data_IF_080572403200
#
_entry.id   IF_080572403200
#
_cell.length_a   1.000
_cell.length_b   1.000
_cell.length_c   1.000
_cell.angle_alpha   90.00
_cell.angle_beta   90.00
_cell.angle_gamma   90.00
#
_symmetry.space_group_name_H-M   'P 1'
#
loop_
_entity.id
_entity.type
_entity.pdbx_description
1 polymer ?
#
# COMPACT_ATOMS: atom_id res chain seq x y z
N UNK A 1 -24.29 -84.73 9.60
CA UNK A 1 -23.76 -83.57 8.63
C UNK A 1 -24.60 -82.09 8.85
N UNK A 2 -24.77 -81.75 9.57
CA UNK A 2 -25.22 -80.12 10.11
C UNK A 2 -24.38 -79.38 10.51
N UNK A 3 -23.40 -80.03 11.59
CA UNK A 3 -22.41 -78.70 11.64
C UNK A 3 -21.34 -78.41 10.93
N UNK A 4 -21.03 -78.71 9.56
CA UNK A 4 -19.97 -78.50 8.68
C UNK A 4 -20.32 -76.77 7.95
N UNK A 5 -22.31 -77.03 7.36
CA UNK A 5 -22.79 -75.73 7.01
C UNK A 5 -22.44 -74.31 7.60
N UNK A 6 -22.80 -74.70 9.36
CA UNK A 6 -22.46 -73.42 9.66
C UNK A 6 -21.59 -72.80 9.78
N UNK A 7 -20.20 -73.71 9.79
CA UNK A 7 -18.81 -73.37 10.44
C UNK A 7 -18.33 -72.58 9.25
N UNK A 8 -19.00 -72.68 7.82
CA UNK A 8 -18.35 -72.18 6.27
C UNK A 8 -19.76 -70.74 5.89
N UNK A 9 -20.67 -70.96 6.77
CA UNK A 9 -21.27 -69.49 6.57
C UNK A 9 -20.96 -68.70 7.45
N UNK A 10 -20.01 -69.22 8.79
CA UNK A 10 -19.42 -68.20 9.43
C UNK A 10 -17.82 -67.35 8.53
N UNK A 11 -17.40 -68.27 8.03
CA UNK A 11 -16.21 -67.77 7.53
C UNK A 11 -16.35 -66.71 6.37
N UNK A 12 -17.45 -66.48 5.58
CA UNK A 12 -17.96 -65.88 4.51
C UNK A 12 -18.55 -64.53 4.65
N UNK A 13 -19.01 -64.25 6.55
CA UNK A 13 -19.17 -62.90 6.65
C UNK A 13 -18.32 -62.10 6.91
N UNK A 14 -17.24 -62.59 7.47
CA UNK A 14 -15.95 -62.41 7.99
C UNK A 14 -14.82 -62.03 6.66
N UNK A 15 -15.81 -61.83 5.36
CA UNK A 15 -14.47 -61.69 4.60
C UNK A 15 -14.60 -59.94 3.88
N UNK A 16 -16.02 -60.21 4.27
CA UNK A 16 -16.45 -58.56 3.57
C UNK A 16 -16.23 -56.89 4.47
N UNK A 17 -15.91 -57.04 5.76
CA UNK A 17 -15.39 -56.31 6.42
C UNK A 17 -13.58 -56.02 6.25
N UNK A 18 -13.19 -56.14 5.02
CA UNK A 18 -11.92 -54.99 4.81
C UNK A 18 -12.49 -53.70 4.82
N UNK A 19 -11.96 -53.11 5.52
CA UNK A 19 -12.27 -51.48 5.80
C UNK A 19 -11.52 -50.72 4.84
N UNK A 20 -12.54 -50.59 3.89
CA UNK A 20 -12.04 -49.43 2.89
C UNK A 20 -11.79 -48.75 3.73
N UNK A 21 -10.18 -48.30 4.00
CA UNK A 21 -9.09 -47.54 4.31
C UNK A 21 -9.05 -46.44 2.75
N UNK A 22 -10.50 -45.72 2.84
CA UNK A 22 -10.61 -44.22 1.87
C UNK A 22 -9.75 -43.58 2.70
N UNK A 23 -8.01 -43.76 2.22
CA UNK A 23 -7.48 -42.50 2.55
C UNK A 23 -8.07 -41.47 1.69
N UNK A 24 -9.25 -40.60 3.07
CA UNK A 24 -9.22 -39.68 2.86
C UNK A 24 -8.04 -38.46 2.55
N UNK A 25 -8.51 -38.11 1.69
CA UNK A 25 -6.90 -36.98 1.49
C UNK A 25 -6.98 -35.87 2.05
N UNK A 26 -7.05 -35.86 3.20
CA UNK A 26 -7.11 -34.49 4.46
C UNK A 26 -5.82 -32.87 3.68
N UNK A 27 -6.55 -32.29 3.53
CA UNK A 27 -5.78 -31.02 2.54
C UNK A 27 -7.39 -30.47 3.04
N UNK A 28 -7.22 -28.97 3.31
CA UNK A 28 -7.75 -29.59 4.73
C UNK A 28 -8.74 -28.06 5.49
N UNK A 29 -9.45 -28.80 6.43
CA UNK A 29 -10.73 -28.54 6.80
C UNK A 29 -10.54 -26.61 7.79
N UNK A 30 -9.15 -26.38 7.27
CA UNK A 30 -8.59 -25.31 7.93
C UNK A 30 -8.36 -23.78 7.11
N UNK A 31 -7.96 -24.09 6.06
CA UNK A 31 -8.05 -22.89 4.80
C UNK A 31 -9.57 -21.83 4.93
N UNK A 32 -10.27 -23.24 4.26
CA UNK A 32 -11.77 -22.68 3.98
C UNK A 32 -12.45 -21.67 5.03
N UNK A 33 -12.29 -22.44 6.47
CA UNK A 33 -12.63 -21.71 7.75
C UNK A 33 -11.85 -20.62 8.24
N UNK A 34 -10.38 -20.37 7.48
CA UNK A 34 -9.90 -19.25 7.93
C UNK A 34 -10.57 -18.00 6.89
N UNK A 35 -10.33 -18.35 5.95
CA UNK A 35 -11.10 -17.50 4.62
C UNK A 35 -12.39 -17.45 5.27
N UNK A 36 -13.11 -18.35 5.48
CA UNK A 36 -14.84 -17.40 5.64
C UNK A 36 -15.01 -16.39 6.63
N UNK A 37 -13.76 -16.00 7.81
CA UNK A 37 -13.82 -15.22 8.23
C UNK A 37 -13.35 -13.64 7.72
N UNK A 38 -12.99 -13.39 6.39
CA UNK A 38 -12.63 -11.92 5.83
C UNK A 38 -13.27 -12.02 4.81
N UNK A 39 -14.10 -10.28 4.67
CA UNK A 39 -14.62 -9.70 4.13
C UNK A 39 -15.39 -10.55 2.35
N UNK A 40 -13.96 -11.06 1.69
CA UNK A 40 -14.38 -12.20 0.61
C UNK A 40 -13.80 -13.04 0.41
N UNK A 41 -14.84 -14.10 0.84
CA UNK A 41 -13.96 -15.40 1.19
C UNK A 41 -13.74 -15.84 -0.18
N UNK A 42 -14.62 -15.75 -1.41
CA UNK A 42 -14.38 -16.41 -2.23
C UNK A 42 -12.73 -16.39 -3.25
N UNK A 43 -12.15 -15.09 -3.10
CA UNK A 43 -11.06 -14.80 -4.07
C UNK A 43 -9.96 -15.21 -2.93
N UNK A 44 -10.03 -15.24 -1.54
CA UNK A 44 -9.30 -16.28 -0.62
C UNK A 44 -9.27 -17.42 -0.94
N UNK A 45 -10.50 -18.43 -0.96
CA UNK A 45 -10.17 -19.71 -1.03
C UNK A 45 -9.50 -19.74 -2.55
N UNK A 46 -10.02 -18.91 -3.64
CA UNK A 46 -9.43 -19.58 -5.01
C UNK A 46 -8.05 -19.20 -4.50
N UNK A 47 -7.61 -18.67 -4.53
CA UNK A 47 -6.11 -17.83 -4.59
C UNK A 47 -5.21 -18.59 -3.70
N UNK A 48 -5.72 -19.15 -2.66
CA UNK A 48 -5.12 -20.38 -1.60
C UNK A 48 -5.01 -21.49 -2.11
N UNK A 49 -5.96 -21.52 -2.75
CA UNK A 49 -6.25 -23.25 -3.30
C UNK A 49 -5.47 -23.07 -4.61
N UNK A 50 -4.68 -22.04 -5.49
CA UNK A 50 -4.26 -22.16 -6.17
C UNK A 50 -2.75 -22.55 -5.77
N UNK A 51 -2.27 -23.92 -6.22
CA UNK A 51 -1.23 -24.96 -5.37
C UNK A 51 0.35 -23.96 -5.55
N UNK A 52 0.37 -22.57 -5.40
CA UNK A 52 1.54 -22.09 -5.61
C UNK A 52 2.78 -21.95 -4.44
N UNK A 53 4.12 -21.61 -4.18
CA UNK A 53 4.81 -21.92 -3.54
C UNK A 53 4.53 -21.68 -2.03
N UNK A 54 3.54 -20.55 -1.94
CA UNK A 54 3.17 -19.69 -1.02
C UNK A 54 1.95 -20.48 -0.39
N UNK A 55 1.37 -21.53 -1.06
CA UNK A 55 0.35 -22.44 -0.31
C UNK A 55 0.49 -23.73 0.49
N UNK A 56 1.56 -24.04 -0.10
CA UNK A 56 2.24 -25.40 0.39
C UNK A 56 2.44 -25.40 2.13
N UNK A 57 2.48 -26.27 2.45
CA UNK A 57 2.07 -26.00 4.07
C UNK A 57 1.88 -25.39 5.13
N UNK A 58 1.01 -24.70 5.24
CA UNK A 58 -0.07 -23.94 5.77
C UNK A 58 -0.51 -24.93 6.92
N UNK A 59 0.11 -24.49 7.94
CA UNK A 59 -0.57 -25.52 9.47
C UNK A 59 -0.73 -24.86 10.47
N UNK A 60 -0.25 -23.23 10.60
CA UNK A 60 -0.74 -22.50 11.60
C UNK A 60 -1.71 -21.51 10.79
N UNK A 61 -2.39 -20.32 11.66
CA UNK A 61 -2.63 -18.73 11.54
C UNK A 61 -2.00 -18.38 10.45
N UNK A 62 -0.68 -18.00 11.66
CA UNK A 62 0.61 -17.63 11.41
C UNK A 62 1.37 -17.72 9.98
N UNK A 63 1.13 -18.88 9.47
CA UNK A 63 1.47 -19.25 8.45
C UNK A 63 0.29 -18.92 7.22
N UNK A 64 -0.88 -18.94 7.32
CA UNK A 64 -1.85 -18.54 6.57
C UNK A 64 -1.65 -17.22 6.40
N UNK A 65 -1.51 -16.18 7.15
CA UNK A 65 -1.28 -14.87 7.06
C UNK A 65 -0.88 -14.08 6.52
N UNK A 66 0.38 -15.37 6.84
CA UNK A 66 1.66 -14.73 5.91
C UNK A 66 1.92 -15.40 4.37
N UNK A 67 1.18 -16.68 4.06
CA UNK A 67 1.07 -17.47 3.02
C UNK A 67 -0.09 -15.76 2.01
N UNK A 68 -1.21 -15.69 2.61
CA UNK A 68 -2.09 -14.29 1.70
C UNK A 68 -1.73 -13.37 1.70
N UNK A 69 -0.55 -12.65 2.65
CA UNK A 69 0.13 -11.67 2.61
C UNK A 69 0.75 -11.85 1.24
N UNK A 70 1.28 -12.69 0.74
CA UNK A 70 2.69 -13.32 -0.11
C UNK A 70 1.64 -13.68 -1.40
N UNK A 71 0.35 -14.14 -1.14
CA UNK A 71 -0.40 -13.92 -2.49
C UNK A 71 -1.34 -12.80 -2.75
N UNK A 72 -0.99 -11.93 -1.83
CA UNK A 72 -1.58 -10.44 -2.10
C UNK A 72 -0.85 -9.48 -2.96
N UNK A 73 0.27 -9.85 -2.64
CA UNK A 73 2.11 -8.80 -3.21
C UNK A 73 1.72 -9.65 -4.86
N UNK A 74 1.85 -10.90 -5.10
CA UNK A 74 1.89 -11.46 -6.38
C UNK A 74 0.43 -11.07 -7.16
N UNK A 75 -0.23 -11.49 -6.21
CA UNK A 75 -1.53 -10.47 -7.36
C UNK A 75 -1.66 -8.70 -7.72
N UNK A 76 -1.09 -8.23 -6.97
CA UNK A 76 -0.78 -7.29 -7.11
C UNK A 76 0.44 -6.02 -7.96
N UNK A 77 1.55 -7.31 -8.04
CA UNK A 77 2.22 -7.41 -9.12
C UNK A 77 1.90 -7.82 -10.74
N UNK A 78 1.41 -8.48 -10.76
CA UNK A 78 0.30 -9.27 -11.93
C UNK A 78 -0.41 -8.10 -12.15
N UNK A 79 -1.50 -7.51 -11.37
CA UNK A 79 -2.41 -6.66 -11.88
C UNK A 79 -1.38 -5.16 -12.50
N UNK A 80 -0.49 -4.99 -11.93
CA UNK A 80 0.40 -3.39 -12.01
C UNK A 80 1.34 -4.27 -13.36
N UNK A 81 1.88 -4.92 -13.75
CA UNK A 81 2.10 -5.11 -14.94
C UNK A 81 1.53 -5.24 -16.19
N UNK A 82 -0.01 -5.89 -16.01
CA UNK A 82 -1.38 -5.94 -17.00
C UNK A 82 -1.59 -4.30 -17.25
N UNK A 83 -2.01 -3.30 -15.98
CA UNK A 83 -2.33 -1.70 -15.91
C UNK A 83 -1.40 -1.51 -16.75
N UNK A 84 0.23 -1.61 -17.12
CA UNK A 84 1.34 -0.82 -17.43
C UNK A 84 1.04 -0.93 -18.82
N UNK A 85 1.00 -2.15 -19.34
CA UNK A 85 0.40 -2.96 -20.70
C UNK A 85 -0.72 -2.34 -21.37
N UNK A 86 -1.88 -1.53 -20.90
CA UNK A 86 -2.86 -0.76 -21.16
C UNK A 86 -2.57 0.47 -21.74
N UNK A 87 -1.37 1.00 -21.27
CA UNK A 87 -0.85 2.84 -21.87
C UNK A 87 -1.32 2.41 -23.25
N UNK A 88 -1.27 1.37 -24.41
CA UNK A 88 -1.24 1.59 -25.47
C UNK A 88 -2.79 2.09 -26.07
N UNK A 89 -3.73 1.44 -25.03
CA UNK A 89 -4.74 0.81 -25.22
C UNK A 89 -5.81 2.50 -24.92
N UNK A 90 -5.21 3.31 -24.28
CA UNK A 90 -5.80 4.84 -23.96
C UNK A 90 -6.12 5.60 -25.32
N UNK A 91 -7.27 5.71 -25.42
CA UNK A 91 -8.26 6.24 -26.66
C UNK A 91 -8.49 8.21 -26.40
N UNK A 92 -7.64 8.44 -25.36
CA UNK A 92 -8.08 10.17 -25.12
C UNK A 92 -7.49 10.63 -24.07
N UNK A 93 -6.67 11.48 -23.89
CA UNK A 93 -5.92 12.06 -23.12
C UNK A 93 -6.43 11.77 -21.42
N UNK A 94 -7.43 11.94 -21.17
CA UNK A 94 -8.32 11.77 -19.85
C UNK A 94 -7.95 10.33 -19.87
N UNK A 95 -8.31 9.07 -20.28
CA UNK A 95 -8.10 7.66 -20.20
C UNK A 95 -6.48 7.75 -19.63
N UNK A 96 -5.79 8.12 -20.41
CA UNK A 96 -4.13 8.37 -20.57
C UNK A 96 -3.90 8.86 -18.87
N UNK A 97 -4.01 10.19 -18.56
CA UNK A 97 -3.78 10.83 -17.44
C UNK A 97 -4.20 9.74 -15.92
N UNK A 98 -5.84 9.10 -15.96
CA UNK A 98 -5.89 8.10 -14.96
C UNK A 98 -5.20 7.01 -14.99
N UNK A 99 -4.99 6.56 -16.47
CA UNK A 99 -4.27 4.81 -16.60
C UNK A 99 -2.72 5.34 -15.71
N UNK A 100 -2.36 6.82 -15.97
CA UNK A 100 -0.93 7.09 -15.14
C UNK A 100 -0.78 7.03 -14.17
N UNK A 101 -1.74 8.08 -13.72
CA UNK A 101 -2.08 7.78 -12.51
C UNK A 101 -2.61 6.45 -11.49
N UNK A 102 -3.07 5.45 -12.12
CA UNK A 102 -3.40 4.40 -11.41
C UNK A 102 -2.27 3.49 -11.65
N UNK A 103 -1.01 3.26 -12.89
CA UNK A 103 -0.04 2.93 -12.49
C UNK A 103 1.13 3.55 -11.58
N UNK A 104 1.42 4.67 -11.12
CA UNK A 104 2.23 4.91 -9.90
C UNK A 104 1.38 4.02 -8.06
N UNK A 105 -0.36 4.49 -8.50
CA UNK A 105 -1.08 4.08 -7.35
C UNK A 105 -0.37 2.84 -7.18
N UNK A 106 -0.68 1.56 -8.45
CA UNK A 106 -0.28 0.37 -8.27
C UNK A 106 1.31 0.10 -7.58
N UNK A 107 1.93 0.91 -8.16
CA UNK A 107 3.50 0.88 -7.55
C UNK A 107 3.37 1.28 -6.09
N UNK A 108 2.62 1.96 -5.92
CA UNK A 108 2.73 2.27 -4.33
C UNK A 108 2.10 1.23 -3.49
N UNK A 109 1.15 0.71 -3.96
CA UNK A 109 0.23 -0.60 -3.71
C UNK A 109 1.34 -1.63 -3.03
N UNK A 110 1.97 -2.13 -4.45
CA UNK A 110 3.42 -3.31 -3.77
C UNK A 110 4.44 -2.69 -3.06
N UNK A 111 4.54 -1.63 -2.94
CA UNK A 111 5.45 -0.96 -1.93
C UNK A 111 5.11 -1.21 -0.28
N UNK A 112 3.69 -1.15 -0.20
CA UNK A 112 3.20 -1.09 0.90
C UNK A 112 2.96 -2.61 1.71
N UNK A 113 2.61 -3.45 0.36
CA UNK A 113 2.81 -4.44 0.78
C UNK A 113 4.12 -5.62 0.56
N UNK A 114 4.83 -5.41 -0.07
CA UNK A 114 6.67 -5.50 0.45
C UNK A 114 6.60 -5.31 1.58
N UNK A 115 6.61 -4.02 2.07
CA UNK A 115 6.93 -4.00 3.75
C UNK A 115 5.82 -4.74 4.49
N UNK A 116 4.99 -5.28 3.98
CA UNK A 116 4.52 -6.45 5.14
C UNK A 116 5.35 -7.68 5.27
N UNK A 117 5.41 -8.33 4.22
CA UNK A 117 6.37 -9.30 3.63
C UNK A 117 7.99 -9.66 3.88
N UNK A 118 8.33 -8.59 3.92
CA UNK A 118 9.50 -8.27 3.75
C UNK A 118 10.72 -8.76 4.83
N UNK A 119 11.28 -9.98 4.87
CA UNK A 119 11.41 -11.00 6.39
C UNK A 119 12.43 -9.73 7.07
N UNK A 120 13.64 -8.75 6.52
CA UNK A 120 13.93 -8.41 7.99
C UNK A 120 12.75 -6.77 8.65
N UNK A 121 11.93 -6.71 8.01
CA UNK A 121 10.76 -5.89 8.37
C UNK A 121 10.49 -5.73 9.76
N UNK A 122 11.25 -5.39 10.72
CA UNK A 122 10.03 -5.42 12.10
C UNK A 122 8.83 -4.74 12.20
N UNK A 123 8.17 -5.10 11.62
CA UNK A 123 6.81 -4.57 11.76
C UNK A 123 5.71 -4.88 12.37
N UNK A 124 5.25 -4.18 13.35
CA UNK A 124 4.06 -4.25 14.42
C UNK A 124 2.91 -4.89 13.62
N UNK A 125 1.72 -4.93 14.16
CA UNK A 125 0.94 -5.32 13.79
C UNK A 125 0.21 -4.01 13.43
N UNK A 126 0.47 -2.78 13.79
CA UNK A 126 -0.22 -1.60 13.64
C UNK A 126 0.02 -0.93 12.50
N UNK A 127 1.50 -1.19 11.66
CA UNK A 127 2.35 -0.35 10.51
C UNK A 127 1.85 -1.38 9.70
N UNK A 128 1.94 -2.90 9.86
CA UNK A 128 0.72 -3.68 8.71
C UNK A 128 -0.40 -3.16 8.19
N UNK A 129 -1.35 -2.84 9.39
CA UNK A 129 -2.40 -2.30 9.17
C UNK A 129 -2.61 -0.87 8.66
N UNK A 130 -1.76 -0.15 8.93
CA UNK A 130 -1.32 1.29 7.87
C UNK A 130 -1.26 1.09 6.71
N UNK A 131 -0.36 0.26 6.36
CA UNK A 131 0.62 -0.18 5.41
C UNK A 131 -0.60 -0.74 4.00
N UNK A 132 -1.45 -1.51 4.51
CA UNK A 132 -2.35 -2.24 4.17
C UNK A 132 -3.92 -1.12 3.98
N UNK A 133 -4.25 -0.75 4.91
CA UNK A 133 -5.35 0.31 4.64
C UNK A 133 -4.63 1.40 3.40
N UNK A 134 -3.43 2.10 3.62
CA UNK A 134 -2.68 2.33 2.47
C UNK A 134 -2.72 2.02 1.45
N UNK A 135 -2.41 1.05 1.03
CA UNK A 135 -2.39 0.04 -0.37
C UNK A 135 -3.98 -0.69 -1.00
N UNK A 136 -4.91 -0.46 0.14
CA UNK A 136 -6.57 -0.25 -0.77
C UNK A 136 -6.74 1.54 -1.06
N UNK A 137 -6.13 1.81 -0.06
CA UNK A 137 -6.62 3.82 -0.51
C UNK A 137 -6.10 3.51 -2.05
N UNK A 138 -4.91 3.16 -2.11
CA UNK A 138 -4.42 4.17 -3.60
C UNK A 138 -4.91 3.02 -4.86
N UNK A 139 -5.72 1.86 -4.46
CA UNK A 139 -6.30 0.92 -5.50
C UNK A 139 -7.76 1.74 -5.17
N UNK A 140 -8.30 2.18 -4.91
CA UNK A 140 -9.65 2.97 -4.98
C UNK A 140 -9.31 4.06 -5.61
N UNK A 141 -8.10 4.71 -5.02
CA UNK A 141 -8.04 6.44 -5.48
C UNK A 141 -7.87 5.87 -7.45
N UNK A 142 -7.38 5.11 -8.01
CA UNK A 142 -6.69 4.60 -9.11
C UNK A 142 -8.50 4.34 -9.31
N UNK A 143 -9.11 3.74 -8.79
CA UNK A 143 -10.87 4.05 -9.66
C UNK A 143 -11.15 4.99 -9.71
N UNK A 144 -11.63 5.66 -8.76
CA UNK A 144 -12.29 6.98 -8.54
C UNK A 144 -11.85 8.33 -9.63
N UNK A 145 -10.07 7.82 -9.90
CA UNK A 145 -9.34 9.13 -11.07
C UNK A 145 -10.52 8.67 -12.74
N UNK A 146 -10.34 7.27 -13.06
CA UNK A 146 -11.40 7.00 -14.20
C UNK A 146 -13.02 7.73 -13.91
N UNK A 147 -13.23 7.79 -12.44
CA UNK A 147 -14.50 7.90 -12.74
C UNK A 147 -14.97 9.30 -12.82
N UNK A 148 -13.77 10.24 -11.82
CA UNK A 148 -13.74 11.35 -11.65
C UNK A 148 -14.12 11.98 -13.33
N UNK A 149 -12.62 11.44 -13.92
CA UNK A 149 -13.03 11.96 -15.32
C UNK A 149 -14.12 11.61 -16.38
N UNK A 150 -14.91 10.72 -15.90
CA UNK A 150 -15.65 10.20 -16.93
C UNK A 150 -15.19 9.20 -17.99
N UNK A 151 -14.43 8.13 -17.92
CA UNK A 151 -13.51 7.80 -18.67
C UNK A 151 -13.48 5.99 -17.90
N UNK A 152 -14.50 5.91 -17.24
CA UNK A 152 -14.40 4.32 -16.51
C UNK A 152 -14.92 3.35 -17.40
N UNK A 153 -15.63 3.82 -18.21
CA UNK A 153 -16.27 2.24 -19.01
C UNK A 153 -16.07 1.24 -20.08
N UNK A 154 -14.42 2.14 -20.59
CA UNK A 154 -13.35 1.46 -21.10
C UNK A 154 -12.14 0.52 -20.46
N UNK A 155 -11.69 1.36 -19.55
CA UNK A 155 -10.45 1.73 -19.18
C UNK A 155 -10.56 0.44 -17.69
N UNK A 156 -11.45 0.59 -16.67
CA UNK A 156 -11.67 -0.30 -15.60
C UNK A 156 -12.23 -1.79 -15.82
N UNK A 157 -12.86 -1.92 -16.72
CA UNK A 157 -13.22 -3.33 -17.37
C UNK A 157 -12.06 -4.11 -17.77
N UNK A 158 -10.68 -3.55 -18.36
CA UNK A 158 -9.84 -3.89 -18.69
C UNK A 158 -8.94 -4.00 -17.44
N UNK A 159 -8.73 -3.66 -16.69
CA UNK A 159 -8.25 -3.43 -15.20
C UNK A 159 -8.77 -3.95 -13.94
N UNK A 160 -10.11 -4.88 -14.39
CA UNK A 160 -10.76 -5.58 -13.49
C UNK A 160 -9.91 -6.69 -12.95
N UNK A 161 -9.79 -6.82 -11.69
CA UNK A 161 -9.02 -7.90 -10.85
C UNK A 161 -9.28 -7.93 -9.10
N UNK A 162 -8.72 -8.52 -8.51
CA UNK A 162 -9.33 -9.24 -7.08
C UNK A 162 -8.54 -8.62 -6.18
N UNK A 163 -7.13 -7.60 -6.67
CA UNK A 163 -6.28 -7.43 -5.26
C UNK A 163 -7.05 -6.30 -4.56
N UNK A 164 -7.71 -5.49 -4.93
CA UNK A 164 -8.27 -4.72 -3.43
C UNK A 164 -8.96 -5.66 -3.02
N UNK A 165 -10.38 -6.57 -2.79
CA UNK A 165 -10.90 -7.93 -1.91
C UNK A 165 -9.58 -8.23 -1.36
N UNK A 166 -8.62 -9.02 -1.99
CA UNK A 166 -7.43 -9.68 -1.11
C UNK A 166 -6.54 -8.51 0.03
N UNK A 167 -6.34 -7.10 -0.55
CA UNK A 167 -6.15 -6.71 0.21
C UNK A 167 -6.61 -6.48 1.38
N UNK A 168 -8.52 -5.58 1.44
CA UNK A 168 -9.37 -6.14 2.15
C UNK A 168 -9.33 -7.73 3.79
N UNK A 169 -9.02 -8.49 2.38
CA UNK A 169 -8.88 -9.53 3.57
C UNK A 169 -7.70 -9.80 4.45
N UNK A 170 -6.70 -9.50 3.74
CA UNK A 170 -5.57 -9.53 4.82
C UNK A 170 -5.34 -7.90 6.02
N UNK A 171 -6.29 -7.49 5.46
CA UNK A 171 -6.96 -5.90 6.66
C UNK A 171 -7.71 -6.48 7.24
N UNK A 172 -8.24 -7.28 7.66
CA UNK A 172 -9.41 -8.17 8.00
C UNK A 172 -8.78 -8.88 9.46
N UNK A 173 -8.10 -9.89 8.90
CA UNK A 173 -7.01 -10.94 9.33
C UNK A 173 -6.01 -10.03 10.25
N UNK A 174 -5.25 -8.83 9.60
CA UNK A 174 -4.52 -8.43 10.60
C UNK A 174 -4.92 -7.42 11.71
N UNK A 175 -6.46 -7.92 12.17
CA UNK A 175 -7.33 -7.01 13.15
C UNK A 175 -6.69 -8.07 14.63
N UNK A 176 -5.44 -7.82 15.36
CA UNK A 176 -5.01 -7.94 16.39
C UNK A 176 -4.13 -6.72 17.06
N UNK A 177 -5.27 -5.69 16.80
CA UNK A 177 -4.68 -4.28 17.51
C UNK A 177 -5.23 -5.08 19.12
N UNK A 178 -4.00 -4.81 20.34
CA UNK A 178 -4.22 -4.71 21.18
C UNK A 178 -5.60 -3.62 22.18
N UNK A 179 -5.60 -4.05 22.51
CA UNK A 179 -7.22 -2.56 23.10
C UNK A 179 -6.24 -1.93 24.11
N UNK A 180 -6.22 -0.56 23.85
CA UNK A 180 -5.88 0.51 24.91
C UNK A 180 -4.30 0.76 23.98
N UNK A 181 -3.69 0.63 22.93
CA UNK A 181 -2.79 1.84 22.25
C UNK A 181 -3.77 3.23 21.95
N UNK A 182 -3.57 4.30 22.99
CA UNK A 182 -3.85 5.59 23.18
C UNK A 182 -3.24 5.82 21.70
N UNK A 183 -3.92 5.91 20.74
CA UNK A 183 -3.01 6.81 19.63
C UNK A 183 -3.67 7.94 19.94
N UNK A 184 -2.90 8.96 20.41
CA UNK A 184 -2.75 10.78 19.93
C UNK A 184 -2.80 11.17 21.77
N UNK A 185 -1.78 10.62 22.48
CA UNK A 185 -1.30 10.79 23.87
C UNK A 185 0.19 12.01 23.48
N UNK A 186 -0.60 13.35 23.58
CA UNK A 186 -0.23 14.43 23.68
C UNK A 186 0.67 14.81 25.09
N UNK A 187 2.01 15.22 25.06
CA UNK A 187 2.80 15.42 25.96
C UNK A 187 2.48 16.65 26.48
N UNK A 188 3.29 17.31 27.68
CA UNK A 188 3.25 18.11 28.58
C UNK A 188 3.51 19.78 27.94
N UNK A 189 4.30 19.83 26.35
CA UNK A 189 4.81 20.49 25.79
C UNK A 189 3.53 20.35 24.82
N UNK A 190 2.83 19.80 24.42
CA UNK A 190 1.77 20.04 23.34
C UNK A 190 2.21 19.58 22.08
N UNK A 191 3.21 18.35 21.83
CA UNK A 191 3.13 17.29 21.38
C UNK A 191 3.35 16.28 20.81
N UNK A 192 2.28 15.83 19.68
CA UNK A 192 2.09 14.20 19.96
C UNK A 192 3.32 13.18 20.13
N UNK A 193 2.74 12.18 21.20
CA UNK A 193 4.22 11.61 21.60
C UNK A 193 5.12 10.90 20.14
N UNK A 194 4.50 10.79 19.32
CA UNK A 194 5.25 10.24 17.98
C UNK A 194 6.28 11.21 17.52
N UNK A 195 6.25 12.57 17.76
CA UNK A 195 7.19 13.57 17.32
C UNK A 195 7.93 13.37 18.29
N UNK A 196 9.50 12.65 17.77
CA UNK A 196 10.46 12.98 18.77
C UNK A 196 11.18 14.19 19.25
N UNK A 197 12.14 14.04 20.21
CA UNK A 197 12.66 15.51 20.63
C UNK A 197 13.39 16.37 19.51
N UNK A 198 14.27 15.24 18.99
CA UNK A 198 15.25 15.93 17.68
C UNK A 198 14.52 16.38 16.85
N UNK A 199 12.99 15.87 16.36
CA UNK A 199 12.16 16.56 15.51
C UNK A 199 11.33 17.94 16.36
N UNK A 200 11.36 18.04 17.02
CA UNK A 200 10.51 19.22 18.05
C UNK A 200 11.85 20.51 18.07
N UNK A 201 12.83 19.84 18.40
CA UNK A 201 13.72 20.89 18.55
C UNK A 201 14.34 21.44 17.34
N UNK A 202 13.60 20.68 15.52
CA UNK A 202 14.15 21.18 14.84
C UNK A 202 13.29 21.85 14.27
N UNK A 203 12.13 22.10 14.38
CA UNK A 203 10.55 22.84 14.74
C UNK A 203 10.41 24.15 15.20
N UNK A 204 11.15 24.06 16.04
CA UNK A 204 12.09 25.32 17.04
C UNK A 204 13.43 26.32 16.71
N UNK A 205 14.05 25.22 15.74
CA UNK A 205 14.89 26.08 15.41
C UNK A 205 15.51 25.14 14.05
N UNK A 206 15.07 25.57 12.87
CA UNK A 206 15.72 25.02 12.24
C UNK A 206 17.43 25.36 11.40
N UNK A 207 17.89 23.96 11.53
CA UNK A 207 19.27 24.26 11.25
C UNK A 207 19.70 25.10 9.74
N UNK A 208 21.09 25.67 9.44
CA UNK A 208 20.88 26.85 8.81
C UNK A 208 20.55 25.58 6.93
N UNK A 209 20.08 26.54 5.98
CA UNK A 209 19.80 25.87 4.44
C UNK A 209 20.87 25.55 4.11
N UNK A 210 20.46 24.64 3.76
CA UNK A 210 21.58 24.12 2.01
C UNK A 210 21.39 24.84 0.97
N UNK A 211 19.85 25.22 0.35
CA UNK A 211 19.65 25.83 -0.48
C UNK A 211 18.62 26.85 -0.58
N UNK A 212 18.99 27.25 -0.89
CA UNK A 212 17.86 29.03 -0.89
C UNK A 212 17.20 29.06 -2.04
N UNK A 213 15.55 29.00 -2.09
CA UNK A 213 14.61 29.43 -3.45
C UNK A 213 14.05 31.01 -3.00
N UNK A 214 14.47 31.57 -4.35
CA UNK A 214 14.09 33.02 -4.04
C UNK A 214 13.79 33.08 -5.46
N UNK A 215 12.10 34.12 -5.99
CA UNK A 215 11.88 34.29 -7.30
C UNK A 215 12.80 35.15 -8.37
N UNK A 216 13.10 36.20 -7.03
CA UNK A 216 13.86 37.55 -7.58
C UNK A 216 15.65 37.15 -7.94
N UNK A 217 15.90 35.83 -7.61
CA UNK A 217 17.28 35.36 -8.53
C UNK A 217 18.29 35.75 -7.08
N UNK A 218 18.04 36.38 -6.24
CA UNK A 218 18.70 36.45 -4.31
C UNK A 218 19.00 34.99 -3.88
N UNK A 219 18.63 34.06 -4.45
CA UNK A 219 18.87 32.42 -3.97
C UNK A 219 19.84 31.89 -5.03
N UNK A 220 19.97 30.62 -4.45
CA UNK A 220 20.83 29.20 -5.42
C UNK A 220 19.79 28.68 -6.96
N UNK A 221 18.25 28.59 -6.14
CA UNK A 221 17.42 28.25 -7.30
C UNK A 221 16.02 29.55 -7.59
N UNK A 222 15.27 29.77 -8.72
CA UNK A 222 14.29 30.69 -8.74
C UNK A 222 12.83 29.75 -8.23
N UNK A 223 12.78 28.08 -8.19
CA UNK A 223 11.68 27.90 -8.26
C UNK A 223 12.06 26.56 -7.07
N UNK A 224 10.98 26.13 -6.38
CA UNK A 224 11.03 24.83 -5.43
C UNK A 224 11.10 23.57 -6.08
N UNK A 225 10.74 23.19 -7.25
CA UNK A 225 10.73 22.65 -8.02
C UNK A 225 12.39 22.02 -8.00
N UNK A 226 13.39 23.02 -8.27
CA UNK A 226 14.63 22.63 -8.59
C UNK A 226 15.46 22.12 -7.50
N UNK A 227 14.86 22.95 -6.32
CA UNK A 227 15.86 22.78 -5.32
C UNK A 227 15.47 21.22 -4.86
N UNK A 228 14.21 20.88 -5.43
CA UNK A 228 13.58 19.53 -4.53
C UNK A 228 15.16 18.41 -5.68
N UNK A 229 14.55 18.58 -7.11
CA UNK A 229 15.33 18.37 -7.76
C UNK A 229 16.65 18.33 -7.26
N UNK A 230 17.42 19.44 -6.76
CA UNK A 230 18.98 19.36 -6.18
C UNK A 230 19.08 18.15 -5.20
N UNK A 231 18.05 18.39 -4.24
CA UNK A 231 17.68 17.43 -2.93
C UNK A 231 17.80 15.91 -3.76
N UNK A 232 17.30 15.45 -4.78
CA UNK A 232 17.61 14.17 -4.99
C UNK A 232 18.28 13.77 -6.01
N UNK A 233 19.39 14.71 -6.24
CA UNK A 233 20.46 14.21 -7.17
C UNK A 233 21.69 14.13 -5.79
N UNK A 234 21.69 14.43 -4.04
CA UNK A 234 22.54 14.55 -3.53
C UNK A 234 22.83 12.48 -2.78
N UNK A 235 23.99 12.67 -2.77
CA UNK A 235 24.49 10.69 -1.94
C UNK A 235 24.13 11.54 -0.51
N UNK A 236 24.04 10.74 0.23
CA UNK A 236 23.74 10.59 1.83
C UNK A 236 22.17 10.43 2.08
N UNK A 237 22.00 10.43 3.46
CA UNK A 237 20.95 10.30 4.26
C UNK A 237 20.82 11.23 5.22
N UNK A 238 21.63 12.35 5.49
CA UNK A 238 21.62 13.95 5.88
C UNK A 238 20.34 14.57 5.77
N UNK A 239 19.77 15.29 6.67
CA UNK A 239 19.14 16.72 6.40
C UNK A 239 18.86 17.01 5.32
N UNK A 240 18.29 17.64 4.55
CA UNK A 240 18.53 18.36 4.12
C UNK A 240 17.54 19.72 3.90
N UNK A 241 18.00 21.01 4.14
CA UNK A 241 17.15 22.25 4.05
C UNK A 241 17.28 22.88 3.04
N UNK A 242 15.52 22.91 2.60
CA UNK A 242 15.67 24.07 1.54
C UNK A 242 14.45 24.71 2.24
N UNK A 243 15.44 26.57 2.07
CA UNK A 243 14.59 27.67 2.76
C UNK A 243 14.33 28.39 1.18
N UNK A 244 12.79 28.65 1.61
CA UNK A 244 11.74 29.22 0.51
C UNK A 244 11.88 30.50 1.16
N UNK A 245 12.57 31.37 0.17
CA UNK A 245 12.31 33.05 0.90
C UNK A 245 10.53 33.34 0.40
N UNK A 246 10.57 34.58 0.73
CA UNK A 246 8.63 35.14 0.64
C UNK A 246 8.40 35.19 -0.68
N UNK A 247 7.05 35.52 -1.03
CA UNK A 247 6.51 35.72 -2.21
C UNK A 247 5.60 34.39 -2.65
N UNK A 248 5.04 34.39 -3.81
CA UNK A 248 4.17 33.43 -4.45
C UNK A 248 4.43 32.46 -5.17
N UNK A 249 4.83 31.51 -5.20
CA UNK A 249 5.21 30.33 -5.55
C UNK A 249 3.91 29.25 -6.44
N UNK A 250 3.37 29.73 -7.91
CA UNK A 250 2.73 29.05 -8.44
C UNK A 250 3.52 27.65 -9.39
N UNK A 251 3.19 27.09 -8.38
CA UNK A 251 3.93 25.70 -8.56
C UNK A 251 3.33 24.50 -8.08
N UNK A 252 3.42 23.05 -9.01
CA UNK A 252 3.12 21.86 -8.41
C UNK A 252 3.96 21.14 -7.96
N UNK A 253 4.04 21.42 -6.84
CA UNK A 253 5.46 20.88 -5.91
C UNK A 253 5.25 19.50 -5.61
N UNK A 254 6.34 18.27 -6.51
CA UNK A 254 6.37 16.65 -5.85
C UNK A 254 7.41 16.50 -5.54
N UNK A 255 7.47 16.05 -4.40
CA UNK A 255 8.68 15.49 -3.05
C UNK A 255 8.67 13.80 -3.78
N UNK A 256 9.10 13.22 -4.77
CA UNK A 256 9.26 11.71 -5.32
C UNK A 256 9.60 11.21 -4.32
N UNK A 257 9.91 10.00 -4.47
CA UNK A 257 10.39 9.18 -3.33
C UNK A 257 11.94 8.62 -3.42
N UNK A 258 12.67 9.08 -4.08
CA UNK A 258 14.33 8.74 -4.67
C UNK A 258 14.40 10.06 -3.35
N UNK A 259 13.89 11.81 -3.06
CA UNK A 259 14.28 12.20 -1.92
C UNK A 259 13.86 11.76 -1.09
N UNK A 260 14.85 12.40 0.07
CA UNK A 260 15.00 12.03 1.35
C UNK A 260 15.11 12.78 2.12
N UNK A 261 14.67 12.57 3.89
CA UNK A 261 15.06 13.30 4.74
C UNK A 261 14.96 15.17 4.14
N UNK A 262 14.15 15.51 3.62
CA UNK A 262 14.35 16.86 3.35
C UNK A 262 13.12 17.50 4.50
N UNK A 263 13.73 19.04 4.22
CA UNK A 263 13.18 20.06 5.14
C UNK A 263 12.99 21.60 3.88
N UNK A 264 11.59 21.78 3.90
CA UNK A 264 11.22 22.89 3.54
C UNK A 264 10.58 23.80 4.43
N UNK A 265 11.66 25.53 4.55
CA UNK A 265 11.04 26.14 5.57
C UNK A 265 11.10 27.19 5.05
N UNK A 266 9.78 28.02 5.29
CA UNK A 266 9.50 29.68 4.37
C UNK A 266 9.24 30.73 5.24
N UNK A 267 10.02 31.79 4.96
CA UNK A 267 9.32 32.70 5.90
C UNK A 267 8.32 33.09 6.82
N UNK A 268 7.55 32.38 7.07
CA UNK A 268 6.34 32.33 7.99
C UNK A 268 5.38 32.42 7.05
N UNK A 269 3.69 31.55 7.63
CA UNK A 269 2.82 31.80 7.67
C UNK A 269 1.68 33.39 6.66
N UNK A 270 1.96 33.38 5.60
CA UNK A 270 1.30 34.39 4.89
C UNK A 270 2.27 34.99 3.88
N UNK A 271 3.21 34.83 4.40
CA UNK A 271 5.19 35.45 3.24
C UNK A 271 5.30 34.24 2.23
N UNK A 272 5.42 33.36 2.38
CA UNK A 272 6.23 32.31 1.64
C UNK A 272 4.81 31.50 1.34
N UNK A 273 4.00 31.53 0.18
CA UNK A 273 2.62 30.98 -0.43
C UNK A 273 3.01 30.11 -1.63
N UNK A 274 2.65 29.15 -1.43
CA UNK A 274 3.07 28.02 -2.62
C UNK A 274 1.40 27.87 -3.28
N UNK A 275 1.30 27.91 -4.78
CA UNK A 275 -0.05 28.00 -5.21
C UNK A 275 0.21 26.90 -6.05
N UNK A 276 -1.23 26.44 -6.28
CA UNK A 276 -1.25 25.12 -7.67
C UNK A 276 -3.24 25.24 -8.44
N UNK A 277 -3.05 25.16 -9.56
CA UNK A 277 -4.36 25.49 -10.54
C UNK A 277 -4.62 24.34 -11.49
N UNK A 278 -4.21 22.88 -10.61
CA UNK A 278 -4.89 21.74 -11.30
C UNK A 278 -6.29 21.50 -10.54
N UNK A 279 -6.91 20.80 -10.86
CA UNK A 279 -8.38 20.08 -10.86
C UNK A 279 -9.15 19.40 -11.37
N UNK A 280 -10.09 18.87 -11.58
CA UNK A 280 -10.79 17.91 -11.90
C UNK A 280 -11.88 18.06 -13.20
N UNK A 281 -11.79 19.28 -12.75
CA UNK A 281 -12.63 20.18 -14.03
C UNK A 281 -11.33 20.68 -15.39
N UNK A 282 -9.91 20.99 -14.85
CA UNK A 282 -9.25 21.10 -15.73
C UNK A 282 -8.42 19.45 -16.25
N UNK A 283 -8.85 19.28 -15.68
CA UNK A 283 -8.43 17.46 -16.50
C UNK A 283 -7.22 16.47 -15.71
N UNK A 284 -7.16 16.88 -14.70
CA UNK A 284 -6.37 16.52 -13.52
C UNK A 284 -7.36 15.08 -12.54
N UNK A 285 -6.71 14.33 -12.06
CA UNK A 285 -7.59 13.46 -10.93
C UNK A 285 -7.33 14.25 -9.62
N UNK A 286 -8.00 14.13 -8.70
CA UNK A 286 -7.99 14.51 -7.20
C UNK A 286 -6.29 13.96 -6.72
N UNK A 287 -5.98 12.72 -7.60
CA UNK A 287 -4.70 12.47 -6.88
C UNK A 287 -3.48 13.35 -7.48
N UNK A 288 -3.58 14.23 -8.88
CA UNK A 288 -2.77 15.04 -9.14
C UNK A 288 -3.24 16.21 -9.44
N UNK A 289 -4.17 16.57 -8.42
CA UNK A 289 -4.36 18.17 -7.99
C UNK A 289 -4.03 18.54 -7.09
N UNK A 290 -2.60 18.05 -6.38
CA UNK A 290 -1.99 18.57 -5.27
C UNK A 290 -1.44 19.79 -5.55
N UNK A 291 -1.41 20.95 -4.61
CA UNK A 291 -0.23 21.94 -4.85
C UNK A 291 0.71 21.51 -4.11
N UNK A 292 1.10 20.46 -3.07
CA UNK A 292 2.25 19.82 -2.67
C UNK A 292 1.76 18.31 -2.62
N UNK A 293 2.63 17.36 -3.56
CA UNK A 293 2.57 15.74 -3.09
C UNK A 293 3.48 15.95 -2.36
N UNK A 294 3.60 14.97 -1.54
CA UNK A 294 4.30 14.25 -0.65
C UNK A 294 4.36 13.04 -0.21
N UNK A 295 5.22 11.90 -1.26
CA UNK A 295 5.63 10.84 -1.36
C UNK A 295 6.67 9.88 -0.44
N UNK A 296 7.50 10.48 0.21
CA UNK A 296 8.32 10.25 1.00
C UNK A 296 7.63 9.61 2.58
N UNK A 297 8.24 8.78 3.62
CA UNK A 297 8.32 8.86 4.79
C UNK A 297 9.06 10.15 5.65
N UNK A 298 9.45 10.79 4.94
CA UNK A 298 10.57 11.86 6.36
C UNK A 298 10.54 13.30 5.36
N UNK A 299 9.36 13.73 5.35
CA UNK A 299 9.37 15.56 5.43
C UNK A 299 8.84 16.24 5.98
N UNK A 300 9.58 17.63 6.55
CA UNK A 300 9.30 18.65 7.16
C UNK A 300 8.90 19.36 6.78
N UNK A 301 7.95 20.24 7.04
CA UNK A 301 7.62 21.61 6.13
C UNK A 301 6.38 22.50 7.13
N UNK A 302 7.51 23.56 7.05
CA UNK A 302 6.98 24.38 7.46
C UNK A 302 6.98 26.10 6.84
N UNK A 303 5.68 26.17 6.28
CA UNK A 303 5.84 27.84 5.27
C UNK A 303 5.12 28.60 6.17
#
# INVERSE_FOLDING_TARGET
>A
MANKQILLALLLVSLVLVPIFSSATTTPVTIKSWCSQTPFPEPCEYFMADHNQHSLGIKTRVDFDRALMQITLDRALKAESRTYGLGAQCRNEKERVAWADCVELYLDTIMQLNRTVHPKSKCTTFDTQTWLSAALTNLETCRAGFIELGVSDFMLPLMSNNVSKLVSNTLAINKQLPPGQQVGAVDEEGYPSWVSPVVRKLLQSPPGANVVVAKDGSGNFPTIKQAIDAASSRKGSERFVIYVKAGVYSENVVVDKKVKNVMLVGDGKGKTIITGSRSVQGGSTTFNSATVAVMVMDLLLEV
#
